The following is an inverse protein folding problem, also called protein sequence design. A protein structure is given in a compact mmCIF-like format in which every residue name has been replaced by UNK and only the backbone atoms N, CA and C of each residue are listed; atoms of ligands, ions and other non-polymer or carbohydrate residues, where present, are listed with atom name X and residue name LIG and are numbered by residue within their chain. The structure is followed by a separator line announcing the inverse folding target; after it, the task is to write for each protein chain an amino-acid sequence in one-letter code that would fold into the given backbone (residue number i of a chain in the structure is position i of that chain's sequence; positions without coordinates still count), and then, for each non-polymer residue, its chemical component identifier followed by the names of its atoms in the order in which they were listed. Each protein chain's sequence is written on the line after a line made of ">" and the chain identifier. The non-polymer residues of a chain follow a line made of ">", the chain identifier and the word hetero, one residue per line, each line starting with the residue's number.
data_IF_541691538967
#
_entry.id   IF_541691538967
#
_cell.length_a   1.000
_cell.length_b   1.000
_cell.length_c   1.000
_cell.angle_alpha   90.00
_cell.angle_beta   90.00
_cell.angle_gamma   90.00
#
_symmetry.space_group_name_H-M   'P 1'
#
loop_
_entity.id
_entity.type
_entity.pdbx_description
1 polymer ?
#
# COMPACT_ATOMS: atom_id res chain seq x y z
N UNK A 1 23.96 6.71 -20.00
CA UNK A 1 22.84 7.11 -19.04
C UNK A 1 21.93 6.45 -18.89
N UNK A 2 22.22 6.09 -17.12
CA UNK A 2 21.00 5.13 -17.16
C UNK A 2 19.74 6.06 -16.50
N UNK A 3 18.69 5.91 -17.35
CA UNK A 3 17.10 6.50 -17.74
C UNK A 3 16.71 6.17 -16.66
N UNK A 4 16.39 7.32 -15.45
CA UNK A 4 15.52 7.48 -14.41
C UNK A 4 14.58 7.32 -14.40
N UNK A 5 13.36 6.34 -13.39
CA UNK A 5 12.21 6.26 -13.15
C UNK A 5 11.31 7.28 -13.69
N UNK A 6 11.33 8.55 -12.72
CA UNK A 6 10.62 9.41 -13.27
C UNK A 6 10.09 10.59 -14.63
N UNK A 7 11.56 9.87 -15.45
CA UNK A 7 11.96 11.26 -16.07
C UNK A 7 11.95 10.92 -17.86
N UNK A 8 10.65 9.70 -17.76
CA UNK A 8 10.16 9.34 -19.29
C UNK A 8 9.28 10.59 -19.84
N UNK A 9 10.06 10.81 -21.42
CA UNK A 9 8.91 11.38 -22.18
C UNK A 9 7.26 10.68 -22.41
N UNK A 10 7.12 11.57 -22.82
CA UNK A 10 5.57 11.23 -23.23
C UNK A 10 4.92 9.78 -24.10
N UNK A 11 6.39 9.92 -25.22
CA UNK A 11 6.49 8.53 -26.35
C UNK A 11 6.66 6.80 -25.11
N UNK A 12 7.65 7.53 -24.41
CA UNK A 12 8.07 5.91 -23.43
C UNK A 12 7.14 5.99 -22.31
N UNK A 13 6.06 7.09 -21.54
CA UNK A 13 5.33 6.92 -20.81
C UNK A 13 3.68 6.19 -21.41
N UNK A 14 3.63 6.23 -22.87
CA UNK A 14 2.47 5.79 -23.58
C UNK A 14 2.46 4.08 -23.42
N UNK A 15 3.59 3.79 -23.28
CA UNK A 15 3.88 2.58 -23.08
C UNK A 15 3.58 1.76 -22.01
N UNK A 16 3.74 2.73 -20.82
CA UNK A 16 3.41 1.84 -19.20
C UNK A 16 1.77 2.47 -19.18
N UNK A 17 1.44 3.83 -19.56
CA UNK A 17 0.20 3.96 -19.17
C UNK A 17 -1.25 3.47 -20.37
N UNK A 18 -1.84 3.00 -19.88
CA UNK A 18 -3.18 2.39 -20.39
C UNK A 18 -4.31 2.94 -19.40
N UNK A 19 -5.39 2.95 -20.62
CA UNK A 19 -7.24 3.14 -19.79
C UNK A 19 -7.26 2.26 -19.09
N UNK A 20 -6.99 1.43 -19.40
CA UNK A 20 -7.20 -0.04 -18.07
C UNK A 20 -6.97 0.14 -16.61
N UNK A 21 -5.41 0.53 -16.68
CA UNK A 21 -5.13 0.93 -15.54
C UNK A 21 -5.37 2.36 -14.60
N UNK A 22 -5.16 3.22 -15.50
CA UNK A 22 -6.19 4.60 -14.95
C UNK A 22 -8.30 4.48 -14.48
N UNK A 23 -8.50 3.12 -15.16
CA UNK A 23 -9.55 3.04 -14.76
C UNK A 23 -11.02 4.00 -15.17
N UNK A 24 -10.85 4.71 -16.83
CA UNK A 24 -11.55 5.51 -17.29
C UNK A 24 -12.59 5.27 -17.80
N UNK A 25 -13.22 4.54 -16.49
CA UNK A 25 -15.17 4.15 -17.07
C UNK A 25 -15.75 5.93 -16.19
N UNK A 26 -16.87 5.45 -16.43
CA UNK A 26 -18.09 6.44 -16.02
C UNK A 26 -18.02 6.46 -14.72
N UNK A 27 -17.50 5.34 -14.10
CA UNK A 27 -17.56 5.25 -12.29
C UNK A 27 -16.43 6.18 -11.71
N UNK A 28 -15.62 6.09 -12.44
CA UNK A 28 -14.16 7.21 -12.63
C UNK A 28 -14.02 8.40 -12.42
N UNK A 29 -15.17 8.93 -13.02
CA UNK A 29 -15.56 10.06 -13.08
C UNK A 29 -16.68 10.58 -12.15
N UNK A 30 -17.15 9.67 -12.05
CA UNK A 30 -18.37 10.11 -10.95
C UNK A 30 -17.75 11.18 -9.72
N UNK A 31 -16.59 10.54 -9.32
CA UNK A 31 -15.78 11.65 -8.36
C UNK A 31 -15.17 12.93 -8.43
N UNK A 32 -15.65 13.29 -9.93
CA UNK A 32 -15.28 15.05 -10.23
C UNK A 32 -16.99 15.70 -9.58
N UNK A 33 -17.89 15.07 -9.71
CA UNK A 33 -18.57 15.52 -8.94
C UNK A 33 -18.60 15.78 -7.42
N UNK A 34 -19.19 17.15 -7.02
CA UNK A 34 -18.94 17.79 -5.62
C UNK A 34 -18.77 16.65 -4.85
N UNK A 35 -20.45 15.96 -4.56
CA UNK A 35 -20.70 15.08 -3.75
C UNK A 35 -19.94 13.88 -3.68
N UNK A 36 -19.44 13.66 -4.74
CA UNK A 36 -18.74 11.99 -4.66
C UNK A 36 -17.04 12.18 -3.92
N UNK A 37 -17.13 13.40 -4.69
CA UNK A 37 -15.57 14.44 -4.38
C UNK A 37 -15.25 14.05 -2.71
N UNK A 38 -16.38 14.75 -2.16
CA UNK A 38 -16.51 14.51 -0.75
C UNK A 38 -16.91 14.17 0.21
N UNK A 39 -18.00 13.32 -0.12
CA UNK A 39 -18.78 12.14 0.69
C UNK A 39 -18.01 11.24 0.82
N UNK A 40 -17.49 10.42 -0.28
CA UNK A 40 -17.26 9.20 0.17
C UNK A 40 -15.29 9.14 0.62
N UNK A 41 -14.56 9.82 0.22
CA UNK A 41 -13.31 9.90 0.93
C UNK A 41 -12.85 10.35 2.31
N UNK A 42 -14.27 11.48 2.65
CA UNK A 42 -14.33 11.97 4.59
C UNK A 42 -14.98 10.66 5.08
N UNK A 43 -15.69 10.35 4.78
CA UNK A 43 -16.64 9.51 5.47
C UNK A 43 -16.06 7.90 5.30
N UNK A 44 -15.77 7.44 4.55
CA UNK A 44 -14.22 6.79 4.25
C UNK A 44 -13.58 6.26 5.73
N UNK A 45 -12.63 7.66 5.76
CA UNK A 45 -11.52 8.36 6.66
C UNK A 45 -11.92 7.95 8.07
N UNK A 46 -13.07 8.63 8.28
CA UNK A 46 -14.27 9.22 9.37
C UNK A 46 -14.17 7.84 9.95
N UNK A 47 -15.23 6.89 9.31
CA UNK A 47 -15.53 5.64 9.92
C UNK A 47 -13.99 4.44 10.11
N UNK A 48 -13.56 4.46 9.09
CA UNK A 48 -12.59 3.11 8.73
C UNK A 48 -11.49 3.70 9.95
N UNK A 49 -10.87 4.74 10.55
CA UNK A 49 -9.62 5.68 11.11
C UNK A 49 -9.91 5.02 12.27
N UNK A 50 -10.70 5.00 12.90
CA UNK A 50 -11.29 4.42 14.23
C UNK A 50 -11.35 2.64 14.39
N UNK A 51 -12.18 2.61 13.28
CA UNK A 51 -12.07 0.83 12.81
C UNK A 51 -10.40 0.62 13.08
N UNK A 52 -9.66 1.07 12.49
CA UNK A 52 -8.44 0.47 12.47
C UNK A 52 -7.03 0.89 13.51
N UNK A 53 -7.74 1.84 14.35
CA UNK A 53 -7.29 2.01 15.81
C UNK A 53 -7.71 1.05 16.58
N UNK A 54 -9.16 0.97 16.43
CA UNK A 54 -8.94 -0.26 17.44
C UNK A 54 -9.23 -1.76 17.00
N UNK A 55 -8.32 -2.11 16.16
CA UNK A 55 -8.16 -3.02 15.68
C UNK A 55 -6.37 -3.10 15.85
N UNK A 56 -5.83 -2.27 15.63
CA UNK A 56 -4.76 -1.99 15.66
C UNK A 56 -3.89 -1.75 16.71
N UNK A 57 -4.70 -1.00 17.73
CA UNK A 57 -3.76 -1.25 18.86
C UNK A 57 -4.76 -1.52 20.10
N UNK A 58 -6.03 -1.31 20.09
CA UNK A 58 -6.93 -1.52 21.54
C UNK A 58 -7.49 -2.40 21.24
N UNK A 59 -7.67 -3.52 20.55
CA UNK A 59 -7.77 -5.56 20.56
C UNK A 59 -6.44 -5.99 21.11
N UNK A 60 -5.26 -5.60 20.95
CA UNK A 60 -3.89 -6.82 21.73
C UNK A 60 -3.95 -6.35 23.09
N UNK A 61 -4.45 -5.05 23.41
CA UNK A 61 -4.40 -4.50 24.58
C UNK A 61 -5.81 -4.90 24.95
N UNK A 62 -6.84 -5.31 25.06
CA UNK A 62 -7.88 -5.63 25.13
C UNK A 62 -8.31 -6.82 25.61
N UNK A 63 -6.97 -7.70 25.26
CA UNK A 63 -7.15 -9.34 25.42
C UNK A 63 -6.20 -9.70 26.41
N UNK A 64 -5.44 -8.25 26.98
CA UNK A 64 -4.37 -8.53 27.76
C UNK A 64 -4.74 -9.11 29.22
N UNK A 65 -3.93 -10.28 29.48
CA UNK A 65 -4.91 -11.18 30.64
C UNK A 65 -3.49 -11.38 30.71
N UNK A 66 -2.88 -11.07 32.63
CA UNK A 66 -1.46 -11.58 32.92
C UNK A 66 -1.39 -13.40 33.32
N UNK A 67 -2.06 -13.53 33.37
CA UNK A 67 -2.49 -15.20 33.53
C UNK A 67 -2.55 -16.18 32.22
N UNK A 68 -2.14 -14.99 30.69
CA UNK A 68 -2.55 -16.03 29.35
C UNK A 68 -1.18 -15.61 28.94
N UNK A 69 -0.42 -16.28 28.73
CA UNK A 69 1.35 -16.35 27.88
C UNK A 69 1.14 -15.43 26.48
N UNK A 70 -0.19 -15.77 26.11
CA UNK A 70 -0.02 -15.43 24.32
C UNK A 70 -0.32 -13.86 24.10
N UNK A 71 -1.55 -13.92 25.51
CA UNK A 71 -1.79 -12.48 25.85
C UNK A 71 -1.27 -11.58 25.79
N UNK A 72 -0.48 -11.66 27.20
CA UNK A 72 0.77 -10.86 27.29
C UNK A 72 1.87 -10.40 26.44
N UNK A 73 2.01 -11.24 25.49
CA UNK A 73 2.92 -11.36 24.81
C UNK A 73 2.26 -10.65 23.27
N UNK A 74 1.16 -10.59 23.22
CA UNK A 74 -0.04 -9.81 22.22
C UNK A 74 0.27 -8.35 22.74
N UNK A 75 -0.42 -8.08 23.64
CA UNK A 75 -0.29 -6.53 24.43
C UNK A 75 1.04 -5.98 24.14
N UNK A 76 2.24 -6.64 24.58
CA UNK A 76 3.72 -5.99 24.24
C UNK A 76 4.11 -6.10 23.26
N UNK A 77 4.06 -7.15 22.36
CA UNK A 77 4.96 -6.90 20.84
C UNK A 77 3.40 -7.26 19.52
N UNK A 78 2.02 -6.75 19.92
CA UNK A 78 1.44 -6.53 19.00
C UNK A 78 0.98 -5.53 18.87
N UNK A 79 1.59 -4.32 19.41
CA UNK A 79 1.75 -2.88 19.70
C UNK A 79 2.46 -1.98 19.61
N UNK A 80 3.81 -2.66 18.85
CA UNK A 80 4.82 -1.79 19.07
C UNK A 80 4.99 -0.31 17.86
N UNK A 81 3.74 -0.71 16.75
CA UNK A 81 3.76 0.32 16.00
C UNK A 81 2.61 1.22 16.82
N UNK A 82 1.89 0.79 17.59
CA UNK A 82 0.66 1.76 17.86
C UNK A 82 0.69 2.94 17.92
N UNK A 83 1.80 3.72 18.10
CA UNK A 83 1.45 5.53 18.13
C UNK A 83 2.32 6.16 16.62
N UNK A 84 2.69 5.00 15.85
CA UNK A 84 2.71 4.92 14.40
C UNK A 84 1.42 5.53 14.02
N UNK A 85 0.84 4.27 14.19
CA UNK A 85 -0.31 3.77 13.64
C UNK A 85 -1.60 4.89 13.82
N UNK A 86 -1.40 5.56 15.12
CA UNK A 86 -2.37 6.67 15.41
C UNK A 86 -1.98 7.72 15.16
N UNK A 87 -0.78 7.98 14.95
CA UNK A 87 -0.31 9.03 13.88
C UNK A 87 -0.48 9.41 12.44
N UNK A 88 -0.52 8.31 11.76
CA UNK A 88 -0.68 8.03 10.01
C UNK A 88 -2.52 8.01 9.85
N UNK A 89 -3.28 7.73 11.21
CA UNK A 89 -4.30 7.58 11.08
C UNK A 89 -5.11 9.06 10.95
N UNK A 90 -4.43 10.02 11.68
CA UNK A 90 -4.60 11.53 12.08
C UNK A 90 -4.35 12.17 11.00
N UNK A 91 -2.88 12.08 10.20
CA UNK A 91 -2.59 12.54 9.00
C UNK A 91 -3.78 11.51 7.92
N UNK A 92 -4.05 10.66 8.05
CA UNK A 92 -5.61 10.41 7.17
C UNK A 92 -6.37 11.30 6.80
N UNK A 93 -7.04 11.19 8.22
CA UNK A 93 -8.26 11.72 8.39
C UNK A 93 -7.74 13.35 7.76
N UNK A 94 -6.70 13.94 8.20
CA UNK A 94 -6.45 15.46 7.95
C UNK A 94 -6.35 15.78 6.47
N UNK A 95 -5.78 14.52 5.59
CA UNK A 95 -5.41 14.66 4.47
C UNK A 95 -6.84 14.60 3.38
N UNK A 96 -7.57 13.49 3.85
CA UNK A 96 -9.28 13.62 3.81
C UNK A 96 -9.83 15.02 3.97
N UNK A 97 -9.43 15.92 4.13
CA UNK A 97 -10.21 17.35 4.85
C UNK A 97 -10.01 17.61 3.33
N UNK A 98 -8.81 18.13 3.15
CA UNK A 98 -7.88 18.80 1.18
C UNK A 98 -8.78 17.90 0.28
N UNK A 99 -9.75 17.01 0.15
CA UNK A 99 -10.57 16.63 -1.03
C UNK A 99 -11.87 17.56 -1.16
N UNK A 100 -12.34 18.17 -0.10
CA UNK A 100 -12.80 19.45 -0.25
C UNK A 100 -12.85 20.42 -0.94
N UNK A 101 -11.51 20.77 -1.57
CA UNK A 101 -10.66 21.29 -2.44
C UNK A 101 -10.94 20.68 -3.52
N UNK A 102 -11.77 21.48 -4.78
CA UNK A 102 -11.83 20.89 -6.18
C UNK A 102 -10.26 20.93 -6.67
N UNK A 103 -9.64 19.79 -7.19
CA UNK A 103 -7.95 19.74 -8.03
C UNK A 103 -8.64 20.60 -9.67
N UNK A 104 -7.29 21.08 -9.79
CA UNK A 104 -7.33 21.35 -11.30
C UNK A 104 -7.85 20.83 -12.46
N UNK A 105 -7.97 19.42 -12.34
CA UNK A 105 -8.21 18.78 -13.51
C UNK A 105 -8.49 16.75 -12.99
N UNK A 106 -8.78 15.99 -13.88
CA UNK A 106 -8.87 14.96 -13.21
C UNK A 106 -7.56 13.99 -13.39
N UNK A 107 -6.43 13.95 -13.71
CA UNK A 107 -5.45 13.81 -13.65
C UNK A 107 -4.66 14.24 -12.22
N UNK A 108 -4.67 15.25 -11.68
CA UNK A 108 -3.91 15.76 -10.56
C UNK A 108 -4.93 14.88 -9.35
N UNK A 109 -6.48 15.29 -9.40
CA UNK A 109 -7.54 14.26 -8.37
C UNK A 109 -6.88 12.61 -8.70
N UNK A 110 -6.29 11.99 -9.69
CA UNK A 110 -6.08 10.51 -9.05
C UNK A 110 -4.94 10.37 -8.73
N UNK A 111 -3.84 11.19 -8.93
CA UNK A 111 -2.54 11.33 -7.96
C UNK A 111 -2.84 11.67 -6.78
N UNK A 112 -3.76 12.75 -6.57
CA UNK A 112 -3.97 13.15 -5.36
C UNK A 112 -5.17 11.78 -4.46
N UNK A 113 -5.99 11.22 -5.12
CA UNK A 113 -6.38 9.94 -4.47
C UNK A 113 -5.39 9.30 -4.17
N UNK A 114 -4.37 8.09 -4.75
CA UNK A 114 -3.63 7.53 -4.22
C UNK A 114 -2.49 8.08 -3.29
N UNK A 115 -2.10 9.46 -3.15
CA UNK A 115 -1.75 10.31 -1.93
C UNK A 115 -2.53 10.48 -0.18
N UNK A 116 -3.91 10.21 -0.88
CA UNK A 116 -4.57 10.59 0.10
C UNK A 116 -4.90 8.90 0.82
N UNK A 117 -5.14 7.73 -0.16
CA UNK A 117 -5.51 6.56 -0.07
C UNK A 117 -4.47 5.71 1.03
N UNK A 118 -2.74 6.30 0.17
CA UNK A 118 -1.40 5.75 1.15
C UNK A 118 -1.40 5.50 2.17
N UNK A 119 -1.92 6.71 3.70
CA UNK A 119 -2.03 6.84 4.82
C UNK A 119 -2.94 5.23 5.45
N UNK A 120 -4.00 5.27 4.63
CA UNK A 120 -4.64 3.68 4.91
C UNK A 120 -3.89 2.72 5.01
N UNK A 121 -3.69 2.34 3.69
CA UNK A 121 -2.90 0.84 3.31
C UNK A 121 -1.47 0.88 4.24
N UNK A 122 -0.45 2.28 4.20
CA UNK A 122 0.44 2.24 5.51
C UNK A 122 0.16 1.43 6.83
N UNK A 123 -0.98 1.57 6.96
CA UNK A 123 -1.88 1.52 8.53
C UNK A 123 -1.60 0.16 8.77
N UNK A 124 -2.73 -0.23 7.52
CA UNK A 124 -2.88 -1.20 7.33
C UNK A 124 -1.78 -2.82 7.25
N UNK A 125 -0.80 -2.00 6.76
CA UNK A 125 0.52 -2.98 7.15
C UNK A 125 1.32 -3.16 8.20
N UNK A 126 1.06 -2.28 8.58
CA UNK A 126 1.85 -1.82 10.49
C UNK A 126 0.72 -2.37 11.06
N UNK A 127 -0.46 -2.52 11.09
CA UNK A 127 -1.63 -3.34 12.20
C UNK A 127 -1.69 -5.02 11.62
N UNK A 128 -1.31 -5.47 10.31
CA UNK A 128 -1.19 -7.13 10.19
C UNK A 128 0.08 -6.97 10.83
N UNK A 129 1.91 -6.77 10.61
CA UNK A 129 2.66 -6.51 11.00
C UNK A 129 2.97 -6.74 12.50
N UNK A 130 2.39 -5.70 13.09
CA UNK A 130 2.31 -6.05 14.72
C UNK A 130 1.60 -7.32 15.07
N UNK A 131 0.60 -7.49 14.46
CA UNK A 131 -0.58 -8.78 14.98
C UNK A 131 0.06 -10.03 14.44
N UNK A 132 1.14 -10.11 13.60
CA UNK A 132 1.84 -11.14 13.16
C UNK A 132 2.92 -11.65 13.90
N UNK A 133 3.31 -10.25 13.90
CA UNK A 133 4.74 -10.15 15.14
C UNK A 133 4.40 -10.96 16.50
N UNK A 134 3.44 -10.19 16.90
CA UNK A 134 3.24 -10.73 18.65
C UNK A 134 2.68 -12.23 18.51
N UNK A 135 1.78 -12.68 17.39
CA UNK A 135 2.03 -14.31 17.34
C UNK A 135 3.07 -14.59 17.22
N UNK A 136 4.00 -14.37 16.51
CA UNK A 136 5.16 -15.11 15.91
C UNK A 136 6.16 -15.29 16.94
N UNK A 137 6.05 -14.25 18.40
CA UNK A 137 7.10 -13.89 19.55
C UNK A 137 6.28 -15.17 20.29
N UNK A 138 5.14 -15.15 20.65
CA UNK A 138 4.30 -15.90 21.03
C UNK A 138 4.52 -17.44 20.85
N UNK A 139 4.56 -17.66 19.41
CA UNK A 139 4.66 -19.46 19.11
C UNK A 139 6.52 -19.66 18.63
N UNK A 140 7.26 -19.02 18.43
CA UNK A 140 8.67 -19.06 18.03
C UNK A 140 9.86 -18.60 18.84
N UNK A 141 9.51 -17.76 19.54
CA UNK A 141 9.76 -16.71 20.56
C UNK A 141 10.48 -15.30 20.00
N UNK A 142 11.60 -14.71 20.47
CA UNK A 142 11.71 -13.23 19.68
C UNK A 142 12.87 -13.46 18.40
N UNK A 143 13.30 -14.48 19.16
CA UNK A 143 15.03 -14.98 17.87
C UNK A 143 14.35 -15.36 16.70
N UNK A 144 13.65 -16.40 16.74
CA UNK A 144 12.91 -17.05 15.64
C UNK A 144 11.98 -15.89 14.84
N UNK A 145 11.30 -15.03 15.52
CA UNK A 145 10.69 -13.80 14.83
C UNK A 145 11.76 -13.09 14.35
N UNK A 146 13.31 -12.58 14.64
CA UNK A 146 13.94 -11.97 13.73
C UNK A 146 14.34 -12.40 12.68
N UNK A 147 14.67 -13.78 12.29
CA UNK A 147 14.80 -14.17 11.36
C UNK A 147 14.01 -14.20 10.42
N UNK A 148 12.67 -14.50 10.74
CA UNK A 148 11.40 -13.98 9.94
C UNK A 148 11.23 -12.66 9.24
N UNK A 149 11.59 -11.93 10.08
CA UNK A 149 11.44 -10.26 9.79
C UNK A 149 12.58 -9.92 8.62
N UNK A 150 13.78 -10.65 8.80
CA UNK A 150 14.85 -10.36 7.97
C UNK A 150 14.58 -11.12 6.51
N UNK A 151 13.90 -12.24 6.86
CA UNK A 151 13.48 -12.84 5.49
C UNK A 151 12.41 -12.03 4.62
N UNK A 152 11.37 -11.07 5.43
CA UNK A 152 10.57 -10.59 5.00
C UNK A 152 10.69 -9.39 4.23
N UNK A 153 11.29 -8.60 5.19
CA UNK A 153 12.67 -7.75 4.33
C UNK A 153 12.74 -7.53 2.89
N UNK A 154 13.37 -8.80 2.27
CA UNK A 154 14.05 -9.58 1.69
C UNK A 154 12.80 -9.46 0.51
N UNK A 155 11.45 -9.96 0.89
CA UNK A 155 10.39 -10.15 -0.13
C UNK A 155 9.88 -8.82 -0.36
N UNK A 156 10.02 -7.58 0.61
CA UNK A 156 9.70 -6.34 -0.13
C UNK A 156 10.64 -5.84 -1.20
N UNK A 157 11.53 -6.00 -0.20
CA UNK A 157 12.98 -5.16 -1.62
C UNK A 157 13.16 -6.04 -2.47
N UNK A 158 13.14 -7.35 -3.03
CA UNK A 158 12.60 -8.06 -4.25
C UNK A 158 12.03 -7.89 -5.15
N UNK A 159 10.41 -6.66 -3.75
CA UNK A 159 9.21 -6.94 -4.97
C UNK A 159 9.14 -5.35 -5.30
N UNK A 160 9.87 -4.64 -4.90
CA UNK A 160 10.18 -3.48 -5.26
C UNK A 160 11.57 -3.49 -6.55
N UNK A 161 12.32 -4.16 -6.51
CA UNK A 161 13.48 -3.92 -7.46
C UNK A 161 12.72 -5.00 -8.86
N UNK A 162 12.00 -5.73 -8.60
CA UNK A 162 11.31 -5.96 -9.50
C UNK A 162 10.21 -5.39 -10.29
N UNK A 163 9.34 -5.15 -9.56
CA UNK A 163 8.54 -3.54 -10.46
C UNK A 163 8.91 -2.34 -10.89
N UNK A 164 10.38 -1.77 -9.88
CA UNK A 164 11.22 -0.79 -10.50
C UNK A 164 11.89 -1.45 -12.29
N UNK A 165 11.84 -2.84 -11.98
CA UNK A 165 12.54 -3.25 -13.35
C UNK A 165 11.68 -3.48 -14.86
N UNK A 166 10.26 -3.91 -14.04
CA UNK A 166 9.35 -4.06 -14.98
C UNK A 166 9.00 -2.51 -15.48
N UNK A 167 8.72 -1.61 -14.71
CA UNK A 167 8.50 -0.38 -15.55
C UNK A 167 10.03 0.50 -16.44
N UNK A 168 10.65 0.77 -15.62
CA UNK A 168 11.89 0.65 -16.61
C UNK A 168 12.02 -0.15 -17.85
N UNK A 169 11.74 -1.55 -18.07
CA UNK A 169 11.89 -1.83 -19.26
C UNK A 169 10.67 -1.76 -20.09
N UNK A 170 9.01 -1.65 -19.44
CA UNK A 170 8.00 -0.79 -20.44
C UNK A 170 8.36 0.66 -21.03
N UNK A 171 8.94 1.23 -20.14
CA UNK A 171 9.40 2.66 -20.99
C UNK A 171 10.55 2.63 -21.70
N UNK A 172 11.00 2.32 -21.28
CA UNK A 172 12.78 2.13 -22.32
C UNK A 172 12.92 1.26 -23.17
N UNK A 173 12.43 0.05 -22.71
CA UNK A 173 12.87 -1.09 -23.54
C UNK A 173 14.27 -1.56 -22.76
N UNK A 174 14.37 -1.45 -21.89
CA UNK A 174 15.27 -1.76 -21.13
C UNK A 174 15.56 -3.73 -20.78
N UNK A 175 16.73 -4.34 -20.59
CA UNK A 175 16.29 -6.05 -20.26
C UNK A 175 15.60 -5.72 -18.73
N UNK A 176 15.02 -6.75 -19.13
CA UNK A 176 14.42 -7.42 -17.67
C UNK A 176 14.93 -8.18 -17.14
N UNK A 177 15.86 -7.61 -15.61
CA UNK A 177 16.24 -8.15 -14.48
C UNK A 177 15.35 -8.11 -13.44
N UNK A 178 15.08 -9.71 -13.30
CA UNK A 178 13.98 -10.15 -11.91
C UNK A 178 14.77 -10.92 -11.32
N UNK A 179 14.59 -10.89 -9.85
CA UNK A 179 14.57 -12.46 -9.21
C UNK A 179 13.38 -12.95 -9.28
N UNK A 180 13.66 -13.91 -9.94
CA UNK A 180 12.94 -15.56 -10.03
C UNK A 180 11.90 -15.73 -8.96
N UNK A 181 10.91 -16.01 -9.07
CA UNK A 181 9.94 -16.48 -7.95
C UNK A 181 10.72 -18.01 -7.19
N UNK A 182 11.37 -18.53 -7.51
CA UNK A 182 12.84 -19.81 -6.72
C UNK A 182 13.35 -18.84 -5.58
N UNK A 183 13.26 -17.45 -6.19
CA UNK A 183 14.42 -17.14 -5.20
C UNK A 183 13.72 -16.64 -3.69
N UNK A 184 12.37 -16.46 -3.73
CA UNK A 184 11.48 -16.31 -2.80
C UNK A 184 11.07 -17.32 -1.95
N UNK A 185 10.88 -18.59 -3.02
CA UNK A 185 11.18 -20.14 -2.28
C UNK A 185 12.22 -20.45 -0.95
N UNK A 186 13.81 -20.01 -2.10
CA UNK A 186 14.59 -20.35 -1.33
C UNK A 186 14.88 -19.89 -0.17
N UNK A 187 14.29 -18.52 0.15
CA UNK A 187 14.38 -17.55 1.64
C UNK A 187 13.41 -18.34 2.03
N UNK A 188 12.40 -18.58 1.95
CA UNK A 188 11.31 -19.13 2.50
C UNK A 188 11.68 -20.43 3.37
N UNK A 189 12.19 -21.40 2.52
CA UNK A 189 12.70 -22.74 2.85
C UNK A 189 13.91 -22.17 4.36
N UNK A 190 14.83 -21.63 4.11
CA UNK A 190 16.17 -21.03 4.70
C UNK A 190 15.46 -20.62 5.95
N UNK A 191 14.69 -19.90 5.79
CA UNK A 191 13.66 -18.97 7.20
C UNK A 191 12.99 -19.73 8.01
N UNK A 192 12.78 -20.70 7.22
CA UNK A 192 11.64 -21.44 7.65
C UNK A 192 13.01 -22.85 8.99
N UNK A 193 13.73 -23.38 8.14
CA UNK A 193 14.74 -24.09 8.79
C UNK A 193 15.30 -23.54 9.47
N UNK A 194 15.91 -22.22 9.52
CA UNK A 194 16.73 -21.29 10.71
C UNK A 194 16.19 -21.24 12.05
N UNK A 195 14.50 -21.00 11.89
CA UNK A 195 13.56 -20.46 12.84
C UNK A 195 13.20 -21.66 13.72
N UNK A 196 13.37 -23.15 13.07
CA UNK A 196 12.88 -24.44 13.49
C UNK A 196 14.13 -24.10 14.39
N UNK A 197 15.17 -24.63 14.27
CA UNK A 197 16.83 -24.71 14.81
C UNK A 197 17.00 -23.51 15.72
N UNK A 198 16.41 -22.44 15.60
CA UNK A 198 16.89 -21.13 16.79
C UNK A 198 15.85 -21.46 17.76
N UNK A 199 14.52 -21.94 17.46
CA UNK A 199 13.49 -22.10 18.60
C UNK A 199 13.81 -23.32 19.29
N UNK A 200 14.75 -24.20 18.94
CA UNK A 200 15.29 -25.33 19.47
C UNK A 200 16.24 -25.22 20.51
N UNK A 201 17.21 -23.98 20.34
CA UNK A 201 17.88 -23.50 21.27
C UNK A 201 17.28 -22.01 22.11
N UNK A 202 16.42 -20.92 21.38
CA UNK A 202 16.10 -20.39 22.35
C UNK A 202 14.50 -20.39 22.15
N UNK A 203 13.71 -21.23 22.53
CA UNK A 203 12.32 -21.36 22.93
C UNK A 203 12.01 -20.35 23.29
N UNK A 204 10.06 -20.48 23.09
CA UNK A 204 9.26 -19.25 23.12
C UNK A 204 8.96 -19.92 24.93
N UNK A 205 8.17 -19.02 25.45
CA UNK A 205 8.64 -19.15 27.41
C UNK A 205 7.51 -20.40 27.32
N UNK A 206 6.43 -20.95 26.70
CA UNK A 206 5.23 -21.59 26.66
C UNK A 206 5.00 -21.89 25.21
N UNK A 207 5.41 -23.51 24.90
CA UNK A 207 5.48 -24.08 23.83
C UNK A 207 3.98 -24.57 23.25
N UNK A 208 3.15 -24.11 22.41
CA UNK A 208 2.16 -24.53 21.77
C UNK A 208 1.95 -24.77 20.42
N UNK A 209 1.97 -26.16 20.17
CA UNK A 209 2.23 -26.30 18.59
C UNK A 209 1.08 -25.41 17.64
N UNK A 210 -0.06 -24.98 18.11
CA UNK A 210 -0.89 -24.32 16.81
C UNK A 210 -0.13 -23.02 16.58
N UNK A 211 0.31 -22.29 17.98
CA UNK A 211 1.06 -20.91 18.01
C UNK A 211 2.44 -21.09 16.97
N UNK A 212 3.18 -22.06 17.17
CA UNK A 212 4.02 -22.48 16.50
C UNK A 212 3.89 -22.47 15.02
N UNK A 213 2.68 -23.16 14.35
CA UNK A 213 2.66 -23.27 13.28
C UNK A 213 2.08 -21.54 12.61
N UNK A 214 0.99 -20.95 13.49
CA UNK A 214 0.51 -19.76 13.15
C UNK A 214 1.79 -18.54 13.20
N UNK A 215 2.55 -18.91 13.55
CA UNK A 215 4.20 -18.17 13.79
C UNK A 215 3.87 -17.74 12.08
N UNK A 216 4.31 -18.53 11.31
CA UNK A 216 5.02 -18.73 9.97
C UNK A 216 4.03 -17.74 9.35
N UNK A 217 2.69 -17.05 9.60
CA UNK A 217 1.68 -16.44 9.36
C UNK A 217 2.60 -15.17 9.08
N UNK A 218 3.83 -14.58 9.89
CA UNK A 218 4.63 -13.47 9.77
C UNK A 218 5.16 -13.39 8.52
N UNK A 219 5.69 -14.80 7.52
CA UNK A 219 6.40 -14.62 6.47
C UNK A 219 5.12 -14.18 5.46
N UNK A 220 3.74 -14.74 5.35
CA UNK A 220 2.71 -14.21 5.16
C UNK A 220 2.59 -13.16 4.52
N UNK A 221 1.98 -12.40 6.00
CA UNK A 221 2.14 -10.96 6.51
C UNK A 221 3.03 -10.03 5.32
N UNK A 222 4.13 -10.37 5.47
CA UNK A 222 5.07 -9.66 4.42
C UNK A 222 5.29 -10.08 3.37
N UNK A 223 5.05 -11.10 2.72
CA UNK A 223 4.30 -11.54 1.15
C UNK A 223 3.09 -10.36 0.79
N UNK A 224 2.16 -10.43 1.72
CA UNK A 224 1.05 -9.81 1.46
C UNK A 224 1.86 -7.68 1.05
N UNK A 225 2.57 -7.18 2.25
CA UNK A 225 2.88 -6.25 1.93
C UNK A 225 3.86 -6.24 0.86
N UNK A 226 4.53 -6.85 0.88
CA UNK A 226 5.41 -6.81 -0.53
C UNK A 226 4.52 -6.79 -1.81
N UNK A 227 3.66 -7.79 -2.18
CA UNK A 227 2.73 -7.10 -2.95
C UNK A 227 2.19 -6.01 -3.60
N UNK A 228 1.52 -5.80 -2.03
CA UNK A 228 0.89 -4.20 -1.88
C UNK A 228 2.07 -2.96 -2.34
N UNK A 229 3.07 -3.45 -2.26
CA UNK A 229 4.32 -2.05 -2.27
C UNK A 229 4.32 -2.22 -3.78
N UNK A 230 4.31 -3.39 -4.26
CA UNK A 230 4.32 -3.86 -5.67
C UNK A 230 3.52 -3.08 -6.21
N UNK A 231 1.99 -2.95 -6.27
CA UNK A 231 0.96 -2.58 -6.75
C UNK A 231 0.98 -1.27 -6.66
N UNK A 232 1.24 -0.77 -5.45
CA UNK A 232 1.39 0.96 -4.84
C UNK A 232 2.12 1.47 -5.82
N UNK A 233 3.63 1.25 -5.82
CA UNK A 233 4.29 1.43 -6.43
C UNK A 233 4.06 1.94 -8.04
N UNK A 234 3.84 0.47 -8.95
CA UNK A 234 3.28 0.43 -10.04
C UNK A 234 2.03 1.86 -10.35
N UNK A 235 1.07 1.82 -9.38
CA UNK A 235 0.13 2.62 -9.91
C UNK A 235 0.12 3.68 -9.59
N UNK A 236 1.12 4.33 -8.52
CA UNK A 236 1.64 5.60 -8.21
C UNK A 236 2.08 6.03 -9.42
N UNK A 237 3.12 5.07 -10.72
CA UNK A 237 3.82 5.67 -11.46
C UNK A 237 2.98 5.97 -12.74
N UNK A 238 2.32 5.19 -13.18
CA UNK A 238 0.81 5.24 -14.00
C UNK A 238 0.28 6.54 -13.64
N UNK A 239 -0.01 6.69 -12.35
CA UNK A 239 -0.67 7.66 -12.19
C UNK A 239 -0.06 9.10 -12.24
N UNK A 240 1.37 9.10 -11.90
CA UNK A 240 2.15 10.09 -12.02
C UNK A 240 2.51 10.69 -13.44
N UNK A 241 2.58 9.81 -14.22
CA UNK A 241 2.78 10.33 -15.92
C UNK A 241 1.41 10.95 -16.23
N UNK A 242 0.10 9.84 -16.34
CA UNK A 242 -1.36 10.34 -16.28
C UNK A 242 -1.14 11.83 -16.61
N UNK A 243 -0.82 12.61 -15.17
CA UNK A 243 -1.17 13.75 -14.55
C UNK A 243 -0.64 15.09 -15.41
N UNK A 244 1.26 14.51 -15.24
CA UNK A 244 2.44 15.03 -16.00
C UNK A 244 1.93 15.14 -17.59
N UNK A 245 1.76 14.20 -18.22
CA UNK A 245 1.39 14.86 -19.96
C UNK A 245 -0.54 14.81 -19.60
N UNK A 246 -0.96 15.46 -18.84
CA UNK A 246 -2.41 15.12 -18.53
C UNK A 246 -3.24 15.52 -19.87
N UNK A 247 -2.83 16.75 -20.79
CA UNK A 247 -3.47 17.24 -22.09
C UNK A 247 -2.93 16.18 -23.11
N UNK A 248 -1.78 15.68 -23.21
CA UNK A 248 -1.70 15.01 -24.41
C UNK A 248 -2.78 13.40 -23.92
N UNK A 249 -2.52 13.30 -22.71
CA UNK A 249 -3.49 11.53 -22.68
C UNK A 249 -4.73 11.98 -22.73
N UNK A 250 -5.50 13.15 -22.45
CA UNK A 250 -7.11 13.80 -22.38
C UNK A 250 -7.28 13.59 -23.80
N UNK A 251 -6.33 14.27 -25.07
CA UNK A 251 -6.44 14.21 -25.95
C UNK A 251 -6.09 12.44 -26.67
N UNK A 252 -5.56 11.60 -26.21
CA UNK A 252 -5.20 10.41 -26.74
C UNK A 252 -6.01 9.62 -26.32
N UNK A 253 -7.10 9.65 -25.04
CA UNK A 253 -8.20 9.15 -24.95
C UNK A 253 -9.42 9.67 -25.13
N UNK A 254 -9.54 10.94 -25.83
CA UNK A 254 -10.86 11.71 -26.07
C UNK A 254 -11.61 11.60 -24.79
N UNK A 255 -11.12 12.00 -23.76
CA UNK A 255 -11.78 12.57 -22.30
C UNK A 255 -12.39 13.36 -22.86
N UNK A 256 -13.47 14.28 -22.15
CA UNK A 256 -14.23 15.35 -22.43
C UNK A 256 -14.00 16.13 -21.49
N UNK A 257 -14.20 17.54 -21.80
CA UNK A 257 -13.91 18.59 -20.81
C UNK A 257 -15.13 18.36 -19.72
N UNK A 258 -16.16 18.10 -19.47
CA UNK A 258 -16.60 17.91 -18.26
C UNK A 258 -16.13 16.68 -17.33
N UNK A 259 -15.32 15.46 -18.04
CA UNK A 259 -15.28 14.39 -17.06
C UNK A 259 -13.60 14.69 -16.97
N UNK A 260 -12.79 15.97 -17.32
CA UNK A 260 -11.51 15.93 -16.88
C UNK A 260 -11.29 17.62 -16.16
N UNK A 261 -12.36 18.27 -16.16
CA UNK A 261 -12.68 19.23 -15.02
C UNK A 261 -13.48 19.38 -14.69
N UNK A 262 -14.50 18.89 -14.44
CA UNK A 262 -16.00 18.91 -13.75
C UNK A 262 -16.83 19.66 -14.40
N UNK A 263 -18.13 19.21 -14.16
CA UNK A 263 -19.56 19.85 -14.35
C UNK A 263 -19.33 21.36 -14.27
N UNK A 264 -18.76 22.21 -13.68
CA UNK A 264 -18.85 23.37 -13.04
C UNK A 264 -17.81 24.23 -14.05
N UNK A 265 -16.80 23.39 -14.11
CA UNK A 265 -15.25 24.30 -14.77
C UNK A 265 -15.71 23.69 -16.46
N UNK A 266 -16.32 23.02 -16.86
CA UNK A 266 -16.27 22.14 -18.29
C UNK A 266 -17.35 23.87 -18.94
N UNK A 267 -18.40 24.01 -17.99
CA UNK A 267 -19.68 24.87 -18.61
C UNK A 267 -18.88 26.30 -18.50
N UNK A 268 -17.91 26.43 -17.94
CA UNK A 268 -17.76 27.89 -17.72
C UNK A 268 -16.83 28.10 -19.00
N UNK A 269 -16.12 27.00 -19.10
CA UNK A 269 -15.00 26.92 -20.50
C UNK A 269 -16.26 26.68 -21.66
N UNK A 270 -16.86 26.14 -21.48
CA UNK A 270 -17.70 26.13 -22.97
C UNK A 270 -18.43 27.84 -23.57
N UNK A 271 -18.93 27.94 -22.27
CA UNK A 271 -19.27 30.04 -22.35
C UNK A 271 -18.15 30.61 -22.91
N UNK A 272 -16.99 30.55 -22.90
CA UNK A 272 -15.80 31.07 -23.02
C UNK A 272 -14.88 30.77 -24.69
N UNK A 273 -15.70 29.63 -25.06
CA UNK A 273 -15.33 29.14 -26.64
C UNK A 273 -16.56 29.73 -27.46
N UNK A 274 -17.76 29.41 -27.07
CA UNK A 274 -18.80 30.04 -27.59
C UNK A 274 -19.12 31.40 -27.47
N UNK A 275 -17.80 32.51 -27.07
CA UNK A 275 -18.20 34.07 -27.16
C UNK A 275 -16.83 34.20 -28.27
#
# INVERSE_FOLDING_TARGET
>A
MRKKLFNANYEDSAKLVTRKQIKLNKEGFKFMKLRHRIFLPFLVSFFMAPFFYMIGTQMPLGISDKENYFSEVMAKYGTIFSDTIKLILLVWVGISVLFLIQRKNYGNYVIFAYFAFFPMILSFCFIMFDFMFGVAVAGVGIVGSIVMIVAGLLYIFMAIYNVVNDMKSSLYGETKRHFSSRYYLLITCIALVLTVIVSLIFPAEEFNLLLYVIAFGLLIAFAGIALLAKIMLHMFCVSYYFAKYGEQYKKKFKITDEQWYGPRKAKRLAKKKGK
#
